data_IF_968353929999
#
_entry.id   IF_968353929999
#
_cell.length_a   1.000
_cell.length_b   1.000
_cell.length_c   1.000
_cell.angle_alpha   90.00
_cell.angle_beta   90.00
_cell.angle_gamma   90.00
#
_symmetry.space_group_name_H-M   'P 1'
#
loop_
_entity.id
_entity.type
_entity.pdbx_description
1 polymer ?
#
# COMPACT_ATOMS: atom_id res chain seq x y z
N UNK A 1 34.04 8.20 35.00
CA UNK A 1 32.96 8.27 35.50
C UNK A 1 32.12 7.79 34.38
N UNK A 2 32.46 6.80 34.54
CA UNK A 2 31.73 5.22 33.51
C UNK A 2 30.56 4.50 34.45
N UNK A 3 30.67 4.53 35.70
CA UNK A 3 29.91 3.76 36.63
C UNK A 3 28.35 4.06 35.96
N UNK A 4 27.78 5.05 36.26
CA UNK A 4 26.70 5.83 35.71
C UNK A 4 26.16 5.09 34.53
N UNK A 5 27.07 5.58 34.02
CA UNK A 5 26.10 4.79 31.81
C UNK A 5 25.62 2.94 32.34
N UNK A 6 26.82 2.31 32.96
CA UNK A 6 26.38 0.78 33.14
C UNK A 6 25.36 0.19 33.74
N UNK A 7 24.98 1.31 34.74
CA UNK A 7 23.84 0.84 35.76
C UNK A 7 22.49 1.39 35.08
N UNK A 8 22.66 2.46 33.82
CA UNK A 8 21.07 2.89 33.48
C UNK A 8 20.81 1.90 31.93
N UNK A 9 22.03 1.64 31.62
CA UNK A 9 22.07 0.33 30.31
C UNK A 9 21.45 -0.44 30.86
N UNK A 10 21.89 -1.50 32.45
CA UNK A 10 21.24 -2.61 32.92
C UNK A 10 19.59 -2.03 33.43
N UNK A 11 19.65 -1.39 33.77
CA UNK A 11 18.29 -0.45 34.55
C UNK A 11 17.07 -0.75 33.18
N UNK A 12 17.61 -0.07 31.87
CA UNK A 12 17.30 -0.24 30.41
C UNK A 12 16.65 -1.45 30.31
N UNK A 13 17.80 -2.09 30.21
CA UNK A 13 18.09 -3.47 29.50
C UNK A 13 16.80 -4.90 30.88
N UNK A 14 17.11 -4.35 31.82
CA UNK A 14 16.17 -5.19 32.59
C UNK A 14 14.54 -5.64 32.84
N UNK A 15 14.21 -3.91 31.99
CA UNK A 15 12.74 -4.33 31.88
C UNK A 15 12.36 -4.71 29.75
N UNK A 16 13.25 -5.23 29.40
CA UNK A 16 13.31 -5.41 27.87
C UNK A 16 12.59 -6.39 27.77
N UNK A 17 11.39 -6.92 27.73
CA UNK A 17 10.46 -7.80 27.26
C UNK A 17 11.49 -8.19 25.85
N UNK A 18 11.80 -9.57 25.68
CA UNK A 18 12.39 -9.95 24.00
C UNK A 18 11.14 -10.03 23.27
N UNK A 19 10.82 -9.06 22.20
CA UNK A 19 10.10 -8.81 21.48
C UNK A 19 10.63 -9.61 20.21
N UNK A 20 9.11 -10.12 19.94
CA UNK A 20 8.99 -11.50 18.80
C UNK A 20 9.99 -10.79 17.10
N UNK A 21 10.63 -11.32 16.90
CA UNK A 21 11.50 -11.47 15.15
C UNK A 21 10.86 -11.23 14.49
N UNK A 22 10.05 -9.93 14.02
CA UNK A 22 9.17 -9.66 12.80
C UNK A 22 9.98 -10.31 11.00
N UNK A 23 9.30 -11.47 10.90
CA UNK A 23 9.79 -11.97 9.39
C UNK A 23 9.26 -10.83 8.46
N UNK A 24 10.73 -10.81 7.86
CA UNK A 24 9.36 -9.93 6.18
C UNK A 24 8.91 -10.59 5.06
N UNK A 25 9.53 -12.47 5.74
CA UNK A 25 8.61 -13.20 4.34
C UNK A 25 6.78 -13.70 5.12
N UNK A 26 7.09 -13.18 6.04
CA UNK A 26 5.63 -13.08 6.70
C UNK A 26 4.69 -12.31 6.07
N UNK A 27 5.27 -11.20 6.65
CA UNK A 27 4.42 -9.94 6.96
C UNK A 27 4.24 -9.68 4.83
N UNK A 28 5.05 -9.83 3.73
CA UNK A 28 4.77 -10.08 2.50
C UNK A 28 4.30 -11.23 1.92
N UNK A 29 4.19 -12.32 2.27
CA UNK A 29 3.42 -12.69 2.05
C UNK A 29 1.91 -12.74 2.22
N UNK A 30 1.80 -11.98 3.61
CA UNK A 30 0.31 -12.25 4.10
C UNK A 30 -0.26 -10.43 3.36
N UNK A 31 0.46 -9.89 3.00
CA UNK A 31 0.13 -8.65 2.04
C UNK A 31 0.02 -9.59 0.50
N UNK A 32 0.56 -10.18 0.32
CA UNK A 32 0.42 -11.11 -1.04
C UNK A 32 -1.22 -12.09 -1.18
N UNK A 33 -1.17 -12.36 0.03
CA UNK A 33 -2.39 -12.88 0.05
C UNK A 33 -3.50 -12.03 0.26
N UNK A 34 -3.56 -11.02 0.92
CA UNK A 34 -4.69 -10.05 0.79
C UNK A 34 -4.86 -9.59 -0.70
N UNK A 35 -3.75 -9.67 -1.56
CA UNK A 35 -3.92 -9.19 -2.71
C UNK A 35 -4.37 -10.25 -3.53
N UNK A 36 -4.19 -11.38 -3.39
CA UNK A 36 -4.92 -11.97 -4.03
C UNK A 36 -6.02 -12.36 -3.89
N UNK A 37 -6.73 -12.13 -2.24
CA UNK A 37 -7.77 -12.12 -2.20
C UNK A 37 -9.20 -11.51 -2.62
N UNK A 38 -8.21 -10.27 -2.64
CA UNK A 38 -9.50 -9.01 -3.02
C UNK A 38 -9.28 -8.92 -4.63
N UNK A 39 -8.51 -9.76 -5.16
CA UNK A 39 -8.50 -10.07 -7.01
C UNK A 39 -9.36 -10.74 -6.99
N UNK A 40 -9.75 -12.13 -6.44
CA UNK A 40 -10.70 -13.17 -6.82
C UNK A 40 -11.73 -12.45 -6.52
N UNK A 41 -11.68 -11.79 -5.23
CA UNK A 41 -13.47 -11.20 -4.73
C UNK A 41 -13.85 -10.32 -5.90
N UNK A 42 -12.92 -9.26 -6.38
CA UNK A 42 -13.33 -8.26 -7.87
C UNK A 42 -13.63 -8.85 -8.91
N UNK A 43 -13.02 -10.03 -8.94
CA UNK A 43 -13.27 -10.87 -10.40
C UNK A 43 -15.07 -11.57 -10.41
N UNK A 44 -14.86 -11.89 -8.88
CA UNK A 44 -16.26 -12.71 -8.40
C UNK A 44 -17.06 -11.57 -8.78
N UNK A 45 -16.83 -10.62 -8.19
CA UNK A 45 -18.33 -9.60 -8.23
C UNK A 45 -18.40 -8.63 -9.49
N UNK A 46 -17.48 -8.52 -10.02
CA UNK A 46 -17.90 -7.45 -11.23
C UNK A 46 -17.40 -8.40 -12.56
N UNK A 47 -17.33 -9.67 -12.48
CA UNK A 47 -16.85 -10.67 -13.40
C UNK A 47 -15.34 -10.36 -14.51
N UNK A 48 -14.70 -11.08 -15.01
CA UNK A 48 -13.61 -11.21 -16.15
C UNK A 48 -14.02 -9.77 -17.04
N UNK A 49 -13.32 -8.77 -16.97
CA UNK A 49 -13.72 -7.60 -18.41
C UNK A 49 -13.68 -8.04 -19.72
N UNK A 50 -14.21 -7.93 -20.94
CA UNK A 50 -14.13 -8.57 -21.77
C UNK A 50 -12.97 -8.29 -22.65
N UNK A 51 -11.98 -7.45 -22.54
CA UNK A 51 -11.11 -7.13 -23.34
C UNK A 51 -9.96 -7.95 -22.66
N UNK A 52 -9.86 -8.33 -21.90
CA UNK A 52 -8.54 -9.48 -20.96
C UNK A 52 -9.42 -10.79 -21.99
N UNK A 53 -10.88 -11.05 -22.20
CA UNK A 53 -11.51 -11.91 -22.30
C UNK A 53 -10.99 -12.70 -24.03
N UNK A 54 -11.03 -11.50 -24.60
CA UNK A 54 -10.71 -11.70 -26.04
C UNK A 54 -8.69 -11.27 -26.44
N UNK A 55 -8.28 -11.24 -25.80
CA UNK A 55 -6.84 -10.97 -25.93
C UNK A 55 -6.92 -9.30 -26.43
N UNK A 56 -6.93 -8.84 -26.59
CA UNK A 56 -7.12 -7.43 -27.19
C UNK A 56 -6.78 -6.70 -25.85
N UNK A 57 -5.60 -6.58 -25.06
CA UNK A 57 -5.41 -5.68 -23.98
C UNK A 57 -5.22 -4.00 -24.53
N UNK A 58 -5.72 -2.98 -24.46
CA UNK A 58 -5.49 -1.50 -24.51
C UNK A 58 -4.03 -1.29 -23.75
N UNK A 59 -2.69 -0.45 -24.75
CA UNK A 59 -1.51 -0.67 -23.99
C UNK A 59 -1.42 0.51 -22.75
N UNK A 60 -2.52 1.81 -22.95
CA UNK A 60 -2.60 2.35 -21.64
C UNK A 60 -3.03 1.25 -20.87
N UNK A 61 -3.52 0.68 -20.64
CA UNK A 61 -4.35 -0.09 -19.42
C UNK A 61 -3.33 -1.22 -18.65
N UNK A 62 -2.38 -1.80 -19.67
CA UNK A 62 -0.75 -2.71 -19.52
C UNK A 62 -0.38 -1.62 -18.68
N UNK A 63 0.21 -0.32 -19.10
CA UNK A 63 1.37 0.36 -18.54
C UNK A 63 0.90 0.70 -17.08
N UNK A 64 -0.72 1.26 -16.97
CA UNK A 64 -1.04 1.92 -15.46
C UNK A 64 -1.28 0.91 -14.61
N UNK A 65 -1.41 0.12 -15.16
CA UNK A 65 -2.01 -1.52 -14.58
C UNK A 65 -0.59 -1.78 -13.53
N UNK A 66 0.48 -1.84 -14.27
CA UNK A 66 1.69 -2.23 -14.23
C UNK A 66 2.32 -1.34 -13.24
N UNK A 67 2.15 -0.18 -13.23
CA UNK A 67 2.63 0.80 -12.78
C UNK A 67 1.92 1.12 -11.31
N UNK A 68 0.57 0.88 -11.10
CA UNK A 68 0.11 0.50 -9.56
C UNK A 68 -0.10 -0.39 -8.79
N UNK A 69 0.96 -1.87 -9.45
CA UNK A 69 1.92 -2.69 -9.38
C UNK A 69 2.54 -2.85 -8.71
N UNK A 70 3.74 -2.03 -9.31
CA UNK A 70 5.09 -1.54 -8.70
C UNK A 70 5.15 -1.11 -7.83
N UNK A 71 3.99 0.49 -7.41
CA UNK A 71 3.59 1.16 -6.53
C UNK A 71 2.92 0.25 -5.02
N UNK A 72 2.56 -0.47 -5.39
CA UNK A 72 1.73 -1.26 -4.24
C UNK A 72 2.80 -2.26 -3.55
N UNK A 73 3.60 -2.49 -4.90
CA UNK A 73 5.20 -3.48 -3.83
C UNK A 73 6.14 -2.40 -3.27
N UNK A 74 6.31 -1.40 -4.03
CA UNK A 74 7.32 -0.36 -3.22
C UNK A 74 6.57 0.07 -1.93
N UNK A 75 5.20 0.38 -2.00
CA UNK A 75 4.28 0.62 -0.35
C UNK A 75 4.34 -0.62 0.69
N UNK A 76 4.39 -1.99 0.05
CA UNK A 76 4.06 -2.86 1.65
C UNK A 76 5.72 -3.60 1.81
N UNK A 77 6.80 -2.94 1.16
CA UNK A 77 8.22 -3.17 1.12
C UNK A 77 8.32 -2.12 2.09
N UNK A 78 8.20 -0.86 1.90
CA UNK A 78 8.28 0.25 2.56
C UNK A 78 7.70 0.31 3.72
N UNK A 79 6.47 -0.33 4.04
CA UNK A 79 5.92 -0.67 5.59
C UNK A 79 6.52 -1.95 6.33
N UNK A 80 6.71 -3.07 5.33
CA UNK A 80 7.35 -4.05 6.02
C UNK A 80 9.15 -3.54 6.86
N UNK A 81 9.69 -2.76 6.02
CA UNK A 81 10.75 -2.32 6.54
C UNK A 81 10.90 -1.59 7.99
N UNK A 82 9.75 -0.63 7.93
CA UNK A 82 9.61 0.46 8.79
C UNK A 82 9.33 -0.44 9.95
N UNK A 83 8.53 -1.47 10.25
CA UNK A 83 7.85 -2.19 10.81
C UNK A 83 9.11 -3.36 11.90
N UNK A 84 10.43 -2.67 11.68
CA UNK A 84 11.19 -3.47 11.97
C UNK A 84 12.00 -2.87 13.00
N UNK A 85 12.30 -3.20 14.72
CA UNK A 85 12.51 -1.94 15.56
C UNK A 85 14.53 -2.07 15.05
N UNK A 86 14.66 -1.77 14.61
CA UNK A 86 16.56 -1.22 13.85
C UNK A 86 16.83 0.30 14.36
N UNK A 87 17.97 0.17 15.17
CA UNK A 87 18.76 1.24 16.09
C UNK A 87 19.73 1.84 14.76
N UNK A 88 19.56 3.09 15.08
CA UNK A 88 20.55 4.04 13.98
C UNK A 88 20.11 3.63 12.11
N UNK A 89 18.66 3.49 12.25
CA UNK A 89 18.54 3.39 10.76
C UNK A 89 17.75 4.45 10.49
N UNK A 90 17.99 5.46 9.73
CA UNK A 90 17.17 6.77 8.85
C UNK A 90 16.35 6.11 7.56
N UNK A 91 14.90 6.11 8.39
CA UNK A 91 13.89 5.97 7.21
C UNK A 91 13.28 6.95 6.66
N UNK A 92 14.00 8.34 6.61
CA UNK A 92 13.15 9.39 5.90
C UNK A 92 12.98 9.11 4.25
N UNK A 93 12.94 8.26 3.59
CA UNK A 93 12.79 7.80 2.50
C UNK A 93 11.83 7.75 1.93
N UNK A 94 10.79 7.33 3.10
CA UNK A 94 9.09 6.71 3.20
C UNK A 94 8.50 7.94 2.47
N UNK A 95 9.02 9.50 2.77
CA UNK A 95 8.15 10.74 2.75
C UNK A 95 7.99 11.38 1.11
N UNK A 96 9.31 11.25 0.71
CA UNK A 96 9.64 11.12 -0.99
C UNK A 96 8.91 9.88 -1.60
N UNK A 97 8.84 9.00 -1.09
CA UNK A 97 7.95 7.45 -2.02
C UNK A 97 6.60 7.98 -1.66
N UNK A 98 5.74 8.49 -0.81
CA UNK A 98 4.85 8.91 -0.51
C UNK A 98 4.52 10.10 -1.24
N UNK A 99 5.48 11.40 -1.53
CA UNK A 99 5.38 12.34 -2.64
C UNK A 99 5.08 12.36 -3.68
N UNK A 100 6.33 11.14 -4.26
CA UNK A 100 5.40 10.51 -5.30
C UNK A 100 4.38 9.49 -5.40
N UNK A 101 3.97 9.00 -4.97
CA UNK A 101 3.03 8.07 -5.07
C UNK A 101 1.78 9.52 -4.79
N UNK A 102 1.94 10.11 -4.23
CA UNK A 102 0.79 11.24 -4.12
C UNK A 102 0.31 12.27 -5.52
N UNK A 103 1.81 12.50 -6.29
CA UNK A 103 1.31 12.69 -7.66
C UNK A 103 0.39 11.93 -8.67
N UNK A 104 0.18 10.77 -8.83
CA UNK A 104 -0.49 10.21 -9.46
C UNK A 104 -2.34 10.84 -8.86
N UNK A 105 -2.47 11.05 -8.10
CA UNK A 105 -4.06 11.65 -7.85
C UNK A 105 -3.84 13.15 -7.94
N UNK A 106 -2.99 13.55 -7.42
CA UNK A 106 -2.61 15.06 -7.90
C UNK A 106 -3.36 15.12 -9.42
N UNK A 107 -2.45 14.39 -9.88
CA UNK A 107 -2.57 14.62 -11.44
C UNK A 107 -3.74 14.31 -11.81
N UNK A 108 -4.26 13.70 -11.51
CA UNK A 108 -6.31 12.64 -11.31
C UNK A 108 -6.61 14.29 -11.09
N UNK A 109 -6.77 14.51 -9.60
CA UNK A 109 -7.20 16.08 -9.09
C UNK A 109 -7.51 17.24 -10.33
N UNK A 110 -5.91 17.68 -10.83
CA UNK A 110 -5.78 18.75 -11.64
C UNK A 110 -6.58 18.32 -12.99
N UNK A 111 -6.34 17.03 -13.76
CA UNK A 111 -7.12 16.86 -14.93
C UNK A 111 -8.45 17.06 -14.71
N UNK A 112 -9.07 16.42 -13.74
CA UNK A 112 -10.36 16.63 -13.32
C UNK A 112 -11.16 18.39 -13.52
N UNK A 113 -10.38 18.80 -12.48
CA UNK A 113 -10.71 20.04 -12.57
C UNK A 113 -10.34 21.23 -13.66
N UNK A 114 -9.40 20.46 -14.87
CA UNK A 114 -9.23 21.03 -16.38
C UNK A 114 -10.32 20.78 -17.57
N UNK A 115 -10.67 19.71 -16.99
CA UNK A 115 -11.43 19.03 -18.43
C UNK A 115 -13.21 19.33 -18.20
N UNK A 116 -13.52 20.22 -17.76
CA UNK A 116 -14.88 20.33 -18.20
C UNK A 116 -15.81 19.44 -18.36
N UNK A 117 -16.69 19.71 -18.43
CA UNK A 117 -18.42 19.11 -18.54
C UNK A 117 -18.05 18.13 -18.54
N UNK A 118 -17.31 17.10 -19.98
CA UNK A 118 -17.79 16.60 -20.85
C UNK A 118 -17.10 14.99 -19.55
N UNK A 119 -16.33 15.45 -18.89
CA UNK A 119 -15.47 14.56 -17.53
C UNK A 119 -16.58 14.22 -16.72
N UNK A 120 -17.12 14.94 -16.43
CA UNK A 120 -18.51 15.17 -15.73
C UNK A 120 -19.96 14.71 -15.85
N UNK A 121 -19.71 13.58 -17.03
CA UNK A 121 -20.84 13.24 -17.35
C UNK A 121 -21.30 12.46 -16.48
N UNK A 122 -22.30 12.32 -15.82
CA UNK A 122 -23.45 11.53 -14.26
C UNK A 122 -22.87 10.13 -14.27
N UNK A 123 -22.20 9.27 -15.67
CA UNK A 123 -22.00 7.82 -15.71
C UNK A 123 -20.19 8.04 -15.39
N UNK A 124 -19.99 8.89 -15.34
CA UNK A 124 -17.79 8.64 -15.33
C UNK A 124 -17.65 8.70 -13.55
N UNK A 125 -18.62 9.80 -13.42
CA UNK A 125 -18.63 10.30 -12.11
C UNK A 125 -19.09 9.26 -10.89
N UNK A 126 -19.87 8.27 -11.49
CA UNK A 126 -20.32 7.18 -10.99
C UNK A 126 -19.93 5.91 -11.04
N UNK A 127 -19.23 5.70 -11.75
CA UNK A 127 -18.08 4.77 -12.04
C UNK A 127 -16.67 4.90 -11.11
N UNK A 128 -16.27 6.32 -11.35
CA UNK A 128 -15.02 6.99 -10.40
C UNK A 128 -15.21 6.44 -9.16
N UNK A 129 -16.34 6.86 -8.55
CA UNK A 129 -16.39 6.76 -7.52
C UNK A 129 -16.89 5.15 -6.53
N UNK A 130 -17.51 4.47 -7.45
CA UNK A 130 -17.80 3.34 -7.32
C UNK A 130 -15.77 2.57 -7.64
N UNK A 131 -15.15 3.16 -8.11
CA UNK A 131 -13.92 2.24 -8.07
C UNK A 131 -13.06 2.88 -7.25
N UNK A 132 -13.24 4.14 -6.62
CA UNK A 132 -12.42 5.00 -5.65
C UNK A 132 -13.38 4.22 -4.48
N UNK A 133 -13.81 4.00 -4.00
CA UNK A 133 -14.73 3.34 -3.09
C UNK A 133 -13.97 2.05 -2.45
N UNK A 134 -14.00 1.05 -4.13
CA UNK A 134 -13.59 -0.27 -3.70
C UNK A 134 -11.83 -0.79 -3.71
N UNK A 135 -11.38 0.38 -4.45
CA UNK A 135 -9.81 0.41 -4.31
C UNK A 135 -9.47 1.09 -2.56
N UNK A 136 -10.34 1.92 -2.08
CA UNK A 136 -10.19 2.31 -0.68
C UNK A 136 -9.95 1.39 0.00
N UNK A 137 -11.39 0.46 0.20
CA UNK A 137 -11.77 -0.39 0.95
C UNK A 137 -11.02 -2.09 0.72
N UNK A 138 -10.40 -1.90 -0.36
CA UNK A 138 -9.40 -2.82 -0.71
C UNK A 138 -7.70 -2.39 0.47
N UNK A 139 -8.19 -0.91 -0.44
CA UNK A 139 -6.38 -0.67 1.14
C UNK A 139 -6.59 -0.66 2.49
N UNK A 140 -7.76 -0.54 2.51
CA UNK A 140 -8.19 -0.52 4.12
C UNK A 140 -8.02 -1.67 4.77
N UNK A 141 -8.43 -2.91 4.00
CA UNK A 141 -8.37 -4.22 4.53
C UNK A 141 -6.82 -4.73 4.58
N UNK A 142 -6.06 -4.18 3.46
CA UNK A 142 -4.73 -4.49 3.66
C UNK A 142 -3.78 -4.26 5.06
N UNK A 143 -4.25 -2.98 5.18
CA UNK A 143 -3.96 -1.87 6.13
C UNK A 143 -4.46 -2.71 7.22
N UNK A 144 -5.60 -2.91 8.23
CA UNK A 144 -5.88 -3.69 8.80
C UNK A 144 -5.19 -4.84 9.10
N UNK A 145 -5.05 -5.51 7.49
CA UNK A 145 -4.29 -6.97 8.13
C UNK A 145 -2.81 -7.22 8.70
N UNK A 146 -1.99 -6.05 8.31
CA UNK A 146 -0.84 -5.85 8.38
C UNK A 146 -1.02 -4.90 9.98
N UNK A 147 -1.73 -4.51 10.38
CA UNK A 147 -1.84 -4.07 11.84
C UNK A 147 -2.47 -4.78 12.68
N UNK A 148 -3.25 -6.08 12.30
CA UNK A 148 -3.22 -6.99 12.55
C UNK A 148 -1.84 -8.06 13.45
N UNK A 149 -1.24 -7.92 12.12
CA UNK A 149 0.12 -9.49 12.24
C UNK A 149 1.11 -8.10 12.90
N UNK A 150 0.99 -6.76 13.59
CA UNK A 150 1.83 -6.26 14.71
C UNK A 150 1.98 -6.23 15.71
N UNK A 151 0.09 -6.28 16.31
CA UNK A 151 0.03 -6.93 17.16
C UNK A 151 0.45 -7.98 17.74
#
# INVERSE_FOLDING_TARGET
MTHNSDVLIANLVGNLEPVRPLRFAHGFGLALAAAAVSTVLLISLYGMRADLQVGHVNPLHLITSGLFLGLAIAASVTVIVMSRPCVGTDHSGWTWAAAMAALLPAAGLIVGLAGGGELLSQDSIRHGMACFMIGGAGSLLVFAMLVWWLR
#
